data_IF_219226830917
#
_entry.id   IF_219226830917
#
_cell.length_a   1.000
_cell.length_b   1.000
_cell.length_c   1.000
_cell.angle_alpha   90.00
_cell.angle_beta   90.00
_cell.angle_gamma   90.00
#
_symmetry.space_group_name_H-M   'P 1'
#
loop_
_entity.id
_entity.type
_entity.pdbx_description
1 polymer ?
#
# COMPACT_ATOMS: atom_id res chain seq x y z
N UNK A 1 24.67 5.68 -18.97
CA UNK A 1 26.38 5.53 -18.12
C UNK A 1 26.35 7.06 -18.56
N UNK A 2 26.74 7.75 -19.66
CA UNK A 2 27.10 9.33 -19.40
C UNK A 2 26.32 9.91 -18.98
N UNK A 3 25.12 10.08 -19.08
CA UNK A 3 23.52 10.60 -18.00
C UNK A 3 24.09 10.27 -16.25
N UNK A 4 24.36 9.86 -15.82
CA UNK A 4 24.63 9.31 -14.28
C UNK A 4 26.43 9.88 -14.54
N UNK A 5 27.36 9.94 -15.36
CA UNK A 5 28.88 10.66 -14.77
C UNK A 5 28.85 11.59 -15.06
N UNK A 6 27.92 12.73 -15.69
CA UNK A 6 27.34 13.88 -15.94
C UNK A 6 27.07 14.30 -14.46
N UNK A 7 25.99 13.58 -13.75
CA UNK A 7 25.00 14.03 -12.69
C UNK A 7 25.73 13.28 -11.71
N UNK A 8 27.02 12.29 -11.25
CA UNK A 8 27.63 12.41 -9.72
C UNK A 8 28.52 11.95 -10.18
N UNK A 9 29.36 12.38 -10.89
CA UNK A 9 31.31 12.50 -11.25
C UNK A 9 31.72 12.26 -9.78
N UNK A 10 31.34 13.34 -8.73
CA UNK A 10 32.11 13.25 -7.64
C UNK A 10 31.99 11.95 -6.41
N UNK A 11 30.86 10.77 -7.19
CA UNK A 11 30.31 9.88 -6.07
C UNK A 11 30.58 8.49 -6.79
N UNK A 12 31.15 8.65 -7.93
CA UNK A 12 32.00 7.65 -8.67
C UNK A 12 33.17 6.83 -8.26
N UNK A 13 34.28 6.90 -7.02
CA UNK A 13 34.85 6.86 -6.78
C UNK A 13 35.04 5.03 -5.88
N UNK A 14 33.65 5.26 -5.20
CA UNK A 14 32.96 4.19 -4.43
C UNK A 14 32.39 3.56 -5.37
N UNK A 15 32.05 3.67 -6.21
CA UNK A 15 31.08 2.41 -7.31
C UNK A 15 31.77 1.50 -7.78
N UNK A 16 31.03 0.53 -7.63
CA UNK A 16 31.39 -0.77 -8.36
C UNK A 16 30.78 -0.83 -9.61
N UNK A 17 31.62 -0.90 -10.78
CA UNK A 17 30.71 -0.54 -12.11
C UNK A 17 31.69 -1.80 -12.83
N UNK A 18 29.78 -2.63 -13.38
CA UNK A 18 29.53 -3.47 -14.16
C UNK A 18 29.58 -3.06 -15.60
N UNK A 19 30.78 -3.08 -16.11
CA UNK A 19 31.23 -2.54 -17.30
C UNK A 19 30.66 -3.29 -18.47
N UNK A 20 30.10 -4.55 -18.12
CA UNK A 20 29.59 -5.83 -19.23
C UNK A 20 28.39 -5.09 -20.07
N UNK A 21 27.39 -4.65 -18.45
CA UNK A 21 26.02 -4.22 -18.28
C UNK A 21 25.92 -3.05 -17.86
N UNK A 22 26.74 -2.00 -18.22
CA UNK A 22 27.14 -0.60 -17.90
C UNK A 22 26.00 -0.17 -17.06
N UNK A 23 26.10 -1.05 -15.53
CA UNK A 23 25.84 -0.75 -14.24
C UNK A 23 26.67 -0.01 -12.99
N UNK A 24 25.94 0.35 -12.24
CA UNK A 24 26.78 1.22 -10.59
C UNK A 24 26.56 0.70 -9.45
N UNK A 25 27.03 0.00 -8.59
CA UNK A 25 26.51 -0.53 -7.30
C UNK A 25 27.74 0.37 -6.31
N UNK A 26 26.76 0.58 -4.68
CA UNK A 26 27.13 1.29 -3.62
C UNK A 26 27.20 -0.18 -3.02
N UNK A 27 28.63 -0.02 -2.86
CA UNK A 27 29.37 -1.58 -1.84
C UNK A 27 29.15 -0.77 -0.40
N UNK A 28 27.45 -1.32 0.08
CA UNK A 28 26.95 -0.57 1.54
C UNK A 28 27.60 -1.79 2.50
N UNK A 29 28.09 -1.44 3.52
CA UNK A 29 28.55 -1.90 5.06
C UNK A 29 27.18 -1.24 5.44
N UNK A 30 26.41 -2.61 6.31
CA UNK A 30 24.89 -1.94 6.91
C UNK A 30 25.31 -1.93 8.21
N UNK A 31 26.48 -2.44 8.81
CA UNK A 31 26.53 -2.75 10.32
C UNK A 31 27.49 -1.91 10.79
N UNK A 32 28.32 -1.42 9.54
CA UNK A 32 29.10 0.18 10.17
C UNK A 32 28.35 1.35 10.02
N UNK A 33 27.19 1.67 9.67
CA UNK A 33 25.97 2.49 9.40
C UNK A 33 25.86 3.92 9.36
N UNK A 34 25.31 4.50 8.97
CA UNK A 34 26.14 6.39 8.70
C UNK A 34 26.92 6.53 8.76
N UNK A 35 27.67 6.66 9.85
CA UNK A 35 28.84 7.25 10.58
C UNK A 35 30.24 6.18 9.91
N UNK A 36 29.83 5.35 10.10
CA UNK A 36 31.52 3.90 10.03
C UNK A 36 31.51 4.38 8.36
N UNK A 37 30.56 4.24 7.26
CA UNK A 37 30.71 3.73 6.05
C UNK A 37 30.45 5.33 5.37
N UNK A 38 31.19 5.01 4.04
CA UNK A 38 31.29 6.62 3.50
C UNK A 38 30.43 6.33 2.32
N UNK A 39 30.25 4.76 1.63
CA UNK A 39 29.18 4.49 0.63
C UNK A 39 27.66 4.52 1.20
N UNK A 40 27.43 4.57 1.79
CA UNK A 40 25.97 4.85 2.80
C UNK A 40 25.78 6.09 2.56
N UNK A 41 27.07 7.35 2.84
CA UNK A 41 26.57 8.94 2.26
C UNK A 41 26.32 8.99 1.28
N UNK A 42 27.50 8.29 0.25
CA UNK A 42 27.72 8.25 -0.92
C UNK A 42 26.05 8.03 -2.04
N UNK A 43 25.31 6.97 -1.35
CA UNK A 43 24.45 6.63 -2.03
C UNK A 43 22.71 7.76 -1.57
N UNK A 44 22.85 7.62 0.15
CA UNK A 44 22.17 8.96 -0.06
C UNK A 44 22.32 10.35 -0.44
N UNK A 45 23.65 10.92 -0.84
CA UNK A 45 23.44 11.97 -1.76
C UNK A 45 22.99 11.92 -3.21
N UNK A 46 23.37 10.76 -3.50
CA UNK A 46 22.84 10.14 -5.00
C UNK A 46 21.24 9.95 -4.84
N UNK A 47 20.04 9.56 -3.66
CA UNK A 47 19.11 9.58 -3.68
C UNK A 47 18.79 11.21 -3.56
N UNK A 48 19.33 11.76 -2.89
CA UNK A 48 18.81 13.13 -2.60
C UNK A 48 19.09 13.54 -4.10
N UNK A 49 19.94 13.70 -4.97
CA UNK A 49 20.39 13.89 -6.41
C UNK A 49 18.95 13.73 -7.07
N UNK A 50 18.93 12.45 -7.02
CA UNK A 50 17.98 11.61 -7.89
C UNK A 50 16.25 11.84 -7.57
N UNK A 51 15.90 12.39 -6.68
CA UNK A 51 14.44 12.91 -6.17
C UNK A 51 14.65 14.60 -6.42
N UNK A 52 15.38 15.32 -5.96
CA UNK A 52 15.78 16.82 -6.84
C UNK A 52 15.53 16.52 -7.92
N UNK A 53 15.96 15.69 -8.95
CA UNK A 53 15.36 15.55 -10.44
C UNK A 53 14.14 15.46 -10.45
N UNK A 54 13.09 14.39 -9.82
CA UNK A 54 12.06 13.98 -10.15
C UNK A 54 11.16 15.68 -10.93
N UNK A 55 10.13 15.53 -11.64
CA UNK A 55 9.53 16.60 -11.92
C UNK A 55 8.29 16.43 -10.83
N UNK A 56 7.84 15.82 -9.74
CA UNK A 56 7.13 15.93 -9.27
C UNK A 56 7.70 17.30 -7.95
N UNK A 57 8.96 17.19 -7.77
CA UNK A 57 9.78 18.25 -6.87
C UNK A 57 9.52 19.21 -7.34
N UNK A 58 9.31 19.70 -8.80
CA UNK A 58 9.22 21.10 -9.32
C UNK A 58 7.51 21.17 -9.74
N UNK A 59 6.98 20.32 -9.34
CA UNK A 59 5.43 21.30 -9.53
C UNK A 59 5.16 21.80 -8.18
N UNK A 60 4.11 22.63 -8.84
CA UNK A 60 3.45 23.70 -7.79
C UNK A 60 2.30 23.30 -7.36
N UNK A 61 1.69 23.31 -6.29
CA UNK A 61 0.63 22.92 -5.18
C UNK A 61 0.03 23.63 -4.62
N UNK A 62 -1.12 23.87 -4.74
CA UNK A 62 -1.82 24.83 -3.68
C UNK A 62 -1.55 24.81 -2.38
N UNK A 63 -1.67 25.72 -1.65
CA UNK A 63 -1.17 25.35 0.11
C UNK A 63 -2.20 25.49 0.90
N UNK A 64 -3.43 25.28 0.35
CA UNK A 64 -4.74 24.98 0.70
C UNK A 64 -4.66 23.13 0.67
N UNK A 65 -4.05 22.49 -0.29
CA UNK A 65 -4.27 21.16 -0.30
C UNK A 65 -2.94 20.52 0.04
N UNK A 66 -1.92 20.85 0.89
CA UNK A 66 -1.00 20.69 1.88
C UNK A 66 -1.69 20.92 3.43
N UNK A 67 -2.03 21.80 3.58
CA UNK A 67 -3.26 21.73 4.91
C UNK A 67 -3.96 20.64 4.69
N UNK A 68 -4.52 20.44 4.04
CA UNK A 68 -5.62 19.21 3.68
C UNK A 68 -4.90 17.92 4.36
N UNK A 69 -3.42 17.48 3.56
CA UNK A 69 -2.92 16.86 3.48
C UNK A 69 -2.10 16.34 5.30
N UNK A 70 -1.75 17.71 5.55
CA UNK A 70 -1.31 17.55 6.94
C UNK A 70 -2.23 16.68 8.08
N UNK A 71 -3.77 17.49 7.81
CA UNK A 71 -5.39 17.21 8.57
C UNK A 71 -5.10 15.11 7.94
N UNK A 72 -5.35 15.15 7.02
CA UNK A 72 -5.05 13.49 6.59
C UNK A 72 -4.31 12.67 7.07
N UNK A 73 -2.57 13.22 7.01
CA UNK A 73 -1.71 12.57 7.78
C UNK A 73 -1.99 12.51 9.55
N UNK A 74 -2.44 13.49 9.70
CA UNK A 74 -2.81 13.51 11.19
C UNK A 74 -4.44 12.42 11.92
N UNK A 75 -5.35 12.16 11.08
CA UNK A 75 -6.25 11.48 10.64
C UNK A 75 -5.61 9.98 11.04
N UNK A 76 -4.27 9.75 9.93
CA UNK A 76 -4.35 7.94 9.07
C UNK A 76 -3.06 7.70 10.80
N UNK A 77 -3.30 8.47 11.70
CA UNK A 77 -2.51 8.04 12.86
C UNK A 77 -3.47 7.31 13.85
N UNK A 78 -5.24 7.46 13.22
CA UNK A 78 -6.09 7.01 14.08
C UNK A 78 -6.95 6.21 13.19
N UNK A 79 -6.65 6.74 12.14
CA UNK A 79 -7.91 5.85 11.51
C UNK A 79 -7.09 5.42 10.15
N UNK A 80 -7.73 4.23 9.67
CA UNK A 80 -7.10 3.50 8.47
C UNK A 80 -7.36 4.23 6.51
N UNK A 81 -8.94 4.71 6.65
CA UNK A 81 -9.69 5.46 5.59
C UNK A 81 -10.29 6.39 6.23
N UNK A 82 -11.09 6.99 6.09
CA UNK A 82 -12.12 8.32 5.62
C UNK A 82 -12.95 8.11 4.81
N UNK A 83 -14.13 8.26 4.79
CA UNK A 83 -15.32 8.95 3.48
C UNK A 83 -14.99 10.04 3.40
N UNK A 84 -14.92 10.57 1.13
CA UNK A 84 -15.16 11.44 0.51
C UNK A 84 -15.66 12.78 1.50
N UNK A 85 -16.90 12.36 1.60
CA UNK A 85 -17.68 13.75 2.28
C UNK A 85 -16.65 14.16 3.51
N UNK A 86 -16.13 13.28 4.56
CA UNK A 86 -15.03 14.02 5.43
C UNK A 86 -13.93 14.32 4.75
N UNK A 87 -13.51 13.96 3.75
CA UNK A 87 -12.46 14.85 3.07
C UNK A 87 -12.68 16.41 2.73
N UNK A 88 -14.54 16.47 1.91
CA UNK A 88 -14.23 17.28 1.40
C UNK A 88 -15.03 18.26 2.40
N UNK A 89 -15.29 18.39 3.58
CA UNK A 89 -15.00 19.23 4.75
C UNK A 89 -13.97 19.58 5.14
N UNK A 90 -12.83 18.59 5.66
CA UNK A 90 -11.79 19.06 5.79
C UNK A 90 -11.36 20.42 4.50
N UNK A 91 -11.78 19.98 2.98
CA UNK A 91 -11.25 20.43 2.37
C UNK A 91 -11.82 22.12 2.48
N UNK A 92 -13.08 21.96 2.63
CA UNK A 92 -13.88 23.45 2.65
C UNK A 92 -13.52 24.57 4.03
N UNK A 93 -12.62 23.54 5.07
CA UNK A 93 -12.64 24.61 6.36
C UNK A 93 -11.16 24.92 6.34
N UNK A 94 -10.33 23.89 5.23
CA UNK A 94 -9.06 24.74 4.81
C UNK A 94 -9.24 25.41 3.65
N UNK A 95 -10.37 26.09 3.36
CA UNK A 95 -10.10 27.32 2.53
C UNK A 95 -10.34 26.97 0.58
N UNK A 96 -10.94 25.52 0.35
CA UNK A 96 -11.15 25.21 -0.47
C UNK A 96 -12.67 25.59 -0.90
N UNK A 97 -13.08 25.98 -2.28
CA UNK A 97 -12.22 25.34 -3.29
C UNK A 97 -12.07 26.86 -3.47
N UNK A 98 -10.63 26.97 -4.53
CA UNK A 98 -10.01 28.09 -5.55
C UNK A 98 -10.79 28.51 -6.43
N UNK A 99 -10.53 29.80 -6.36
CA UNK A 99 -11.26 30.59 -7.41
C UNK A 99 -11.43 30.05 -8.90
N UNK A 100 -12.64 29.58 -9.76
CA UNK A 100 -13.09 28.59 -10.74
C UNK A 100 -12.93 27.50 -10.98
N UNK A 101 -13.38 26.87 -9.78
CA UNK A 101 -13.31 25.61 -9.96
C UNK A 101 -14.26 25.13 -8.48
N UNK A 102 -14.93 23.72 -9.08
CA UNK A 102 -16.06 22.68 -8.19
C UNK A 102 -14.99 22.72 -6.93
N UNK A 103 -15.66 22.92 -6.11
CA UNK A 103 -14.96 21.89 -5.04
C UNK A 103 -14.70 20.64 -4.99
N UNK A 104 -15.57 19.87 -6.09
CA UNK A 104 -15.85 18.36 -6.32
C UNK A 104 -14.27 18.23 -7.34
N UNK A 105 -14.48 18.99 -7.87
CA UNK A 105 -13.40 19.26 -8.71
C UNK A 105 -11.95 19.19 -8.17
N UNK A 106 -11.48 20.50 -7.64
CA UNK A 106 -10.54 20.94 -6.89
C UNK A 106 -10.37 19.45 -5.47
N UNK A 107 -11.14 18.93 -5.00
CA UNK A 107 -10.96 17.77 -4.07
C UNK A 107 -10.23 16.76 -5.12
N UNK A 108 -11.11 16.10 -5.98
CA UNK A 108 -10.77 14.86 -7.05
C UNK A 108 -9.37 15.08 -7.53
N UNK A 109 -9.12 16.35 -7.99
CA UNK A 109 -7.60 16.76 -8.59
C UNK A 109 -6.78 16.06 -7.54
N UNK A 110 -6.84 16.84 -5.99
CA UNK A 110 -5.98 16.22 -4.84
C UNK A 110 -5.94 15.54 -4.62
N UNK A 111 -6.71 14.98 -4.32
CA UNK A 111 -6.61 13.15 -4.24
C UNK A 111 -6.18 12.78 -5.28
N UNK A 112 -6.26 12.61 -6.77
CA UNK A 112 -5.70 12.19 -8.20
C UNK A 112 -4.04 12.26 -7.55
N UNK A 113 -3.65 13.67 -7.31
CA UNK A 113 -2.27 14.27 -7.39
C UNK A 113 -1.65 13.44 -6.12
N UNK A 114 -2.63 13.03 -4.81
CA UNK A 114 -2.04 12.42 -3.36
C UNK A 114 -1.75 11.09 -3.86
N UNK A 115 -2.70 10.10 -4.82
CA UNK A 115 -2.82 8.76 -5.05
C UNK A 115 -1.32 8.54 -6.10
N UNK A 116 -1.09 9.34 -6.41
CA UNK A 116 0.01 9.75 -7.36
C UNK A 116 1.34 8.80 -6.69
N UNK A 117 1.42 10.23 -5.32
CA UNK A 117 2.96 9.72 -4.61
C UNK A 117 2.32 8.84 -3.84
N UNK A 118 1.14 7.99 -3.91
CA UNK A 118 0.91 6.90 -3.10
C UNK A 118 1.05 7.23 -1.28
N UNK A 119 0.49 8.82 -1.17
CA UNK A 119 0.11 9.52 -0.17
C UNK A 119 -1.27 9.00 0.63
N UNK A 120 -1.97 8.78 -0.53
CA UNK A 120 -3.17 8.49 0.01
C UNK A 120 -4.15 7.48 -0.90
N UNK A 121 -4.79 6.72 -0.85
CA UNK A 121 -5.60 5.83 -2.34
C UNK A 121 -6.60 6.02 -2.27
N UNK A 122 -7.02 6.27 -3.61
CA UNK A 122 -8.10 7.01 -3.90
C UNK A 122 -8.79 6.45 -4.94
N UNK A 123 -9.45 5.85 -5.54
CA UNK A 123 -10.29 5.20 -7.23
C UNK A 123 -11.30 5.89 -7.52
N UNK A 124 -11.20 7.25 -8.44
CA UNK A 124 -12.76 7.36 -8.52
C UNK A 124 -13.38 6.48 -9.88
N UNK A 125 -12.54 5.97 -10.22
CA UNK A 125 -13.51 4.53 -11.36
C UNK A 125 -14.16 3.93 -11.07
N UNK A 126 -13.89 3.04 -9.70
CA UNK A 126 -15.13 1.94 -8.74
C UNK A 126 -16.11 2.85 -7.54
N UNK A 127 -17.35 2.69 -8.92
CA UNK A 127 -18.17 3.10 -7.23
C UNK A 127 -19.13 2.74 -5.86
N UNK A 128 -17.79 1.46 -5.53
CA UNK A 128 -17.50 0.93 -4.27
C UNK A 128 -16.13 2.03 -3.32
N UNK A 129 -15.29 2.65 -4.28
CA UNK A 129 -14.26 2.64 -3.98
C UNK A 129 -14.12 4.16 -3.88
N UNK A 130 -14.97 5.15 -4.88
CA UNK A 130 -15.33 6.68 -5.11
C UNK A 130 -15.10 7.22 -3.50
N UNK A 131 -16.31 6.80 -2.64
CA UNK A 131 -16.34 7.18 -1.50
C UNK A 131 -15.56 6.90 -0.33
N UNK A 132 -14.88 6.52 -0.63
CA UNK A 132 -13.62 5.94 0.42
C UNK A 132 -12.18 6.30 -0.02
N UNK A 133 -11.68 7.04 1.22
CA UNK A 133 -10.19 7.44 0.77
C UNK A 133 -9.38 6.52 1.82
N UNK A 134 -8.26 5.92 1.29
CA UNK A 134 -7.36 5.15 2.37
C UNK A 134 -6.34 6.28 2.59
N UNK A 135 -6.37 5.79 3.78
CA UNK A 135 -5.50 6.97 4.40
C UNK A 135 -3.90 5.74 4.94
N UNK A 136 -3.85 4.61 4.86
CA UNK A 136 -3.19 3.72 5.22
C UNK A 136 -3.03 2.79 4.40
N UNK A 137 -1.84 2.48 3.50
CA UNK A 137 -1.81 0.97 2.79
C UNK A 137 -1.82 -0.04 3.38
N UNK A 138 -0.77 -0.04 4.69
CA UNK A 138 -0.82 -1.05 5.44
C UNK A 138 -2.17 -1.88 6.25
N UNK A 139 -3.29 -1.08 6.03
CA UNK A 139 -4.27 -1.88 6.34
C UNK A 139 -4.99 -2.74 5.32
N UNK A 140 -4.87 -2.43 4.23
CA UNK A 140 -4.58 -3.40 2.99
C UNK A 140 -3.96 -4.81 3.04
N UNK A 141 -2.51 -4.33 3.60
CA UNK A 141 -1.62 -6.05 3.89
C UNK A 141 -2.51 -6.27 5.06
N UNK A 142 -2.76 -5.43 6.10
CA UNK A 142 -3.08 -6.30 7.00
C UNK A 142 -4.54 -6.86 6.71
N UNK A 143 -5.01 -6.83 6.19
CA UNK A 143 -6.53 -7.61 5.66
C UNK A 143 -5.93 -8.89 4.90
N UNK A 144 -4.88 -8.49 4.06
CA UNK A 144 -4.70 -9.85 2.71
C UNK A 144 -4.35 -10.74 3.63
N UNK A 145 -3.11 -10.27 4.68
CA UNK A 145 -2.39 -11.03 5.62
C UNK A 145 -3.25 -12.21 6.49
N UNK A 146 -4.50 -11.76 6.57
CA UNK A 146 -5.66 -12.50 6.97
C UNK A 146 -5.64 -14.08 6.03
N UNK A 147 -5.36 -14.08 4.77
CA UNK A 147 -5.57 -15.33 4.22
C UNK A 147 -4.43 -15.64 3.38
N UNK A 148 -3.41 -14.75 2.99
CA UNK A 148 -2.14 -14.69 2.20
C UNK A 148 -1.24 -14.92 3.16
N UNK A 149 -0.67 -16.00 3.54
CA UNK A 149 0.26 -16.12 4.70
C UNK A 149 0.88 -17.24 4.53
N UNK A 150 2.22 -17.94 5.37
CA UNK A 150 2.06 -19.12 5.74
C UNK A 150 1.95 -19.70 6.87
N UNK A 151 0.45 -19.88 7.20
CA UNK A 151 -0.28 -21.10 7.90
C UNK A 151 0.95 -21.70 8.74
N UNK A 152 2.30 -22.16 8.89
CA UNK A 152 2.69 -22.76 9.29
C UNK A 152 3.75 -22.12 10.64
N UNK A 153 3.70 -20.71 10.29
CA UNK A 153 5.06 -20.05 10.85
C UNK A 153 4.31 -19.80 12.27
N UNK A 154 4.41 -19.78 13.22
CA UNK A 154 4.27 -20.02 14.99
C UNK A 154 5.00 -18.67 15.36
N UNK A 155 4.20 -17.21 15.25
CA UNK A 155 4.78 -15.73 15.52
C UNK A 155 4.55 -15.90 17.08
N UNK A 156 4.91 -15.02 17.83
CA UNK A 156 4.24 -15.25 19.48
C UNK A 156 3.87 -13.78 19.56
N UNK A 157 3.54 -12.52 18.35
CA UNK A 157 3.19 -11.47 17.83
C UNK A 157 1.45 -11.16 18.58
N UNK A 158 0.90 -10.37 19.27
CA UNK A 158 -0.04 -10.01 19.78
C UNK A 158 -1.32 -10.61 18.85
N UNK A 159 -0.52 -9.77 17.32
CA UNK A 159 -1.55 -9.94 15.97
C UNK A 159 -1.70 -11.40 15.49
N UNK A 160 -0.31 -12.05 15.98
CA UNK A 160 -0.27 -13.62 15.71
C UNK A 160 -1.64 -14.01 16.23
N UNK A 161 -1.83 -13.95 17.77
CA UNK A 161 -2.19 -14.67 18.96
C UNK A 161 -4.03 -14.41 18.19
N UNK A 162 -4.09 -13.45 18.51
CA UNK A 162 -5.24 -12.89 17.28
C UNK A 162 -5.60 -13.61 16.25
N UNK A 163 -5.03 -13.62 15.38
CA UNK A 163 -4.95 -14.56 14.05
C UNK A 163 -5.06 -16.14 14.54
N UNK A 164 -4.79 -16.73 15.46
CA UNK A 164 -4.70 -18.08 15.84
C UNK A 164 -6.30 -18.45 16.66
N UNK A 165 -6.51 -17.31 17.02
CA UNK A 165 -8.26 -17.66 17.59
C UNK A 165 -9.37 -17.61 16.32
N UNK A 166 -9.09 -16.91 15.78
CA UNK A 166 -9.71 -16.60 14.69
C UNK A 166 -9.37 -17.92 13.15
N UNK A 167 -8.62 -18.59 13.21
CA UNK A 167 -8.05 -20.14 12.37
C UNK A 167 -8.84 -20.55 13.13
N UNK A 168 -8.57 -20.89 14.57
CA UNK A 168 -9.40 -21.97 15.05
C UNK A 168 -11.07 -21.64 14.92
N UNK A 169 -11.73 -20.48 15.12
CA UNK A 169 -12.70 -20.77 14.49
C UNK A 169 -13.58 -21.14 13.32
N UNK A 170 -12.32 -20.35 12.13
CA UNK A 170 -12.43 -21.16 10.87
C UNK A 170 -12.74 -22.68 10.83
N UNK A 171 -11.05 -23.06 11.18
CA UNK A 171 -11.24 -24.73 11.08
C UNK A 171 -12.61 -25.34 11.59
N UNK A 172 -13.03 -24.84 12.89
CA UNK A 172 -14.48 -25.03 13.66
C UNK A 172 -15.50 -25.37 12.90
N UNK A 173 -15.80 -23.74 11.78
CA UNK A 173 -17.08 -23.29 11.42
C UNK A 173 -16.90 -23.96 10.23
N UNK A 174 -15.81 -23.54 9.46
CA UNK A 174 -15.76 -23.73 8.52
C UNK A 174 -14.31 -24.65 7.38
N UNK A 175 -14.27 -25.97 7.98
CA UNK A 175 -12.90 -26.87 7.81
C UNK A 175 -13.15 -27.09 6.05
N UNK A 176 -13.86 -27.65 5.76
CA UNK A 176 -14.09 -27.50 4.23
C UNK A 176 -13.17 -26.57 3.04
N UNK A 177 -13.80 -25.16 3.79
CA UNK A 177 -13.10 -24.19 3.14
C UNK A 177 -11.80 -23.73 3.75
N UNK A 178 -11.46 -23.84 4.90
CA UNK A 178 -10.51 -23.47 5.31
C UNK A 178 -9.25 -25.08 4.71
N UNK A 179 -9.47 -26.03 4.61
CA UNK A 179 -8.27 -26.93 4.05
C UNK A 179 -8.30 -26.80 2.60
N UNK A 180 -9.57 -25.81 2.08
CA UNK A 180 -9.25 -24.96 0.19
C UNK A 180 -8.20 -24.41 0.20
N UNK A 181 -8.41 -23.49 1.10
CA UNK A 181 -7.53 -22.25 0.88
C UNK A 181 -5.81 -23.04 1.39
N UNK A 182 -5.65 -23.49 2.33
CA UNK A 182 -4.46 -24.03 2.97
C UNK A 182 -3.54 -25.41 2.41
N UNK A 183 -4.87 -25.95 1.93
CA UNK A 183 -4.14 -27.54 0.94
C UNK A 183 -3.55 -27.47 0.15
N UNK A 184 -3.01 -26.22 -0.41
CA UNK A 184 -2.59 -26.01 -1.64
C UNK A 184 -3.18 -25.62 -2.69
N UNK A 185 -4.94 -25.89 -2.91
CA UNK A 185 -5.71 -25.34 -4.10
C UNK A 185 -5.68 -23.89 -4.10
N UNK A 186 -5.53 -23.33 -2.87
CA UNK A 186 -5.59 -21.74 -3.13
C UNK A 186 -6.76 -21.24 -2.95
N UNK A 187 -7.85 -21.75 -2.91
CA UNK A 187 -9.36 -21.32 -3.35
C UNK A 187 -9.92 -20.62 -1.23
N UNK A 188 -10.32 -19.48 -1.61
CA UNK A 188 -10.83 -18.65 -0.59
C UNK A 188 -12.45 -18.65 -0.65
N UNK A 189 -13.22 -18.73 -0.05
CA UNK A 189 -14.79 -18.84 -0.12
C UNK A 189 -15.11 -17.75 0.74
N UNK A 190 -16.25 -17.19 0.56
CA UNK A 190 -16.72 -15.81 0.91
C UNK A 190 -17.25 -15.89 2.59
N UNK A 191 -17.76 -17.37 2.91
CA UNK A 191 -18.21 -18.19 4.08
C UNK A 191 -16.88 -17.93 5.21
N UNK A 192 -15.80 -18.39 5.01
CA UNK A 192 -14.56 -18.64 4.82
C UNK A 192 -13.81 -16.79 5.46
N UNK A 193 -14.00 -16.21 4.11
CA UNK A 193 -13.36 -14.84 4.61
C UNK A 193 -14.30 -13.88 5.80
N UNK A 194 -15.26 -14.10 5.71
CA UNK A 194 -16.51 -13.10 6.88
C UNK A 194 -15.71 -13.76 8.20
N UNK A 195 -15.26 -14.37 8.34
CA UNK A 195 -14.64 -15.66 10.01
C UNK A 195 -13.43 -14.54 9.68
N UNK A 196 -12.66 -14.66 8.90
CA UNK A 196 -10.90 -13.93 8.76
C UNK A 196 -11.46 -12.68 8.65
N UNK A 197 -12.09 -11.64 8.43
CA UNK A 197 -12.28 -10.67 8.26
C UNK A 197 -13.56 -9.93 9.70
N UNK A 198 -13.53 -11.02 10.83
CA UNK A 198 -14.93 -10.72 11.79
C UNK A 198 -14.31 -9.48 12.63
N UNK A 199 -13.36 -9.02 12.78
CA UNK A 199 -12.72 -7.72 13.27
C UNK A 199 -13.17 -6.57 12.87
N UNK A 200 -13.62 -5.71 13.82
CA UNK A 200 -13.99 -4.21 13.32
C UNK A 200 -13.12 -3.60 12.63
N UNK A 201 -11.81 -4.13 12.27
CA UNK A 201 -10.80 -3.20 11.65
C UNK A 201 -11.33 -3.40 10.10
N UNK A 202 -11.87 -4.64 9.73
CA UNK A 202 -12.52 -4.81 8.43
C UNK A 202 -13.95 -4.93 7.96
N UNK A 203 -14.98 -4.87 9.28
CA UNK A 203 -15.96 -5.73 9.00
C UNK A 203 -16.80 -4.90 8.33
N UNK A 204 -16.63 -3.37 8.56
CA UNK A 204 -17.50 -2.47 7.66
C UNK A 204 -16.96 -2.15 6.07
N UNK A 205 -15.88 -2.46 5.78
CA UNK A 205 -15.44 -2.28 4.69
C UNK A 205 -15.40 -3.74 3.57
N UNK A 206 -15.70 -4.23 3.82
CA UNK A 206 -15.37 -5.69 2.97
C UNK A 206 -15.10 -5.59 1.65
N UNK A 207 -16.42 -4.82 1.10
CA UNK A 207 -17.07 -4.66 -0.63
C UNK A 207 -15.45 -3.89 -0.79
N UNK A 208 -15.20 -2.98 -0.20
CA UNK A 208 -14.38 -1.98 -0.72
C UNK A 208 -12.26 -3.05 -0.64
N UNK A 209 -12.57 -3.40 0.23
CA UNK A 209 -11.04 -3.85 0.62
C UNK A 209 -11.26 -5.14 -0.73
N UNK A 210 -12.34 -5.79 -0.86
CA UNK A 210 -12.26 -6.59 -1.73
C UNK A 210 -11.84 -6.55 -3.23
N UNK A 211 -12.22 -5.16 -3.51
CA UNK A 211 -12.35 -4.29 -4.63
C UNK A 211 -10.71 -3.94 -5.10
N UNK A 212 -10.32 -3.09 -3.83
CA UNK A 212 -9.04 -3.30 -3.91
C UNK A 212 -8.32 -4.28 -3.94
N UNK A 213 -8.19 -4.98 -2.91
CA UNK A 213 -7.18 -6.38 -3.34
C UNK A 213 -7.28 -7.30 -4.79
N UNK A 214 -8.46 -7.35 -5.03
CA UNK A 214 -8.70 -7.76 -6.48
C UNK A 214 -7.92 -6.95 -7.35
N UNK A 215 -8.46 -5.85 -7.12
CA UNK A 215 -7.29 -4.61 -8.22
C UNK A 215 -5.82 -4.87 -8.52
N UNK A 216 -5.52 -5.33 -7.45
CA UNK A 216 -3.92 -4.97 -7.08
C UNK A 216 -3.54 -6.85 -7.71
N UNK A 217 -4.60 -7.56 -7.60
CA UNK A 217 -4.00 -8.82 -8.14
C UNK A 217 -3.93 -9.98 -7.28
N UNK A 218 -3.98 -9.59 -5.95
CA UNK A 218 -3.93 -10.14 -4.63
C UNK A 218 -4.66 -11.75 -4.98
N UNK A 219 -5.97 -11.45 -5.12
CA UNK A 219 -7.36 -11.91 -4.96
C UNK A 219 -7.99 -11.97 -6.58
N UNK A 220 -8.40 -13.69 -7.16
CA UNK A 220 -8.76 -13.09 -8.45
C UNK A 220 -10.35 -13.78 -8.57
N UNK A 221 -10.92 -13.38 -8.53
CA UNK A 221 -12.03 -14.52 -8.50
C UNK A 221 -12.20 -15.26 -9.72
N UNK A 222 -13.35 -16.57 -9.08
CA UNK A 222 -13.34 -17.25 -9.45
C UNK A 222 -14.58 -17.47 -10.77
N UNK A 223 -14.06 -17.44 -12.27
CA UNK A 223 -15.09 -17.46 -13.14
C UNK A 223 -16.52 -18.73 -13.01
N UNK A 224 -17.69 -18.07 -12.96
CA UNK A 224 -18.81 -18.71 -12.50
C UNK A 224 -19.07 -19.11 -11.28
N UNK A 225 -18.12 -18.80 -10.50
CA UNK A 225 -18.22 -19.73 -8.72
C UNK A 225 -18.30 -18.06 -8.28
N UNK A 226 -19.52 -17.63 -8.15
CA UNK A 226 -19.46 -16.50 -7.31
C UNK A 226 -19.91 -16.97 -5.89
N UNK A 227 -18.98 -15.88 -5.25
CA UNK A 227 -18.45 -16.16 -3.72
C UNK A 227 -17.07 -16.80 -3.57
N UNK A 228 -16.24 -17.08 -4.49
CA UNK A 228 -15.27 -17.84 -4.19
C UNK A 228 -14.01 -17.19 -5.41
N UNK A 229 -12.76 -17.14 -4.26
CA UNK A 229 -11.52 -16.33 -5.14
C UNK A 229 -10.69 -17.02 -5.36
N UNK A 230 -9.35 -17.04 -5.94
CA UNK A 230 -8.25 -17.70 -6.01
C UNK A 230 -6.78 -16.55 -5.64
N UNK A 231 -6.51 -16.66 -4.15
CA UNK A 231 -5.13 -15.81 -4.11
C UNK A 231 -3.47 -16.56 -4.55
N UNK A 232 -3.33 -16.20 -5.67
CA UNK A 232 -2.44 -16.59 -6.27
C UNK A 232 -1.04 -17.13 -5.65
N UNK A 233 -0.35 -16.47 -5.01
CA UNK A 233 0.59 -16.34 -3.91
C UNK A 233 0.56 -17.75 -2.89
N UNK A 234 -0.83 -18.41 -3.04
CA UNK A 234 -0.78 -19.61 -2.46
C UNK A 234 -0.97 -20.60 -3.19
N UNK A 235 -1.05 -20.45 -3.92
CA UNK A 235 -0.80 -21.89 -4.96
C UNK A 235 0.67 -22.25 -5.16
N UNK A 236 0.69 -23.70 -5.19
CA UNK A 236 1.81 -24.72 -5.08
C UNK A 236 2.14 -24.98 -6.38
N UNK A 237 3.30 -24.94 -7.03
CA UNK A 237 3.69 -25.17 -8.10
C UNK A 237 4.06 -26.91 -8.29
N UNK A 238 2.97 -27.22 -9.11
CA UNK A 238 3.01 -29.03 -9.20
C UNK A 238 4.09 -29.42 -10.15
#
# INVERSE_FOLDING_TARGET
>A
LDELRRRCAVVLDGLVQNTQEQMCFFAVENSAGFAGDKTIRELVKAIETAAHSLPSMKQKVPLEWLSVFDALRKLSHTKRSVPLGEVKALAKANGMPNAGLTLDQEVGGMLAFFHSLNAVLWYSDSAALQELVVLDPQWIIDAVTCFVRDFRLQDHAEKYERMKSIDQTAIRQEPEAWALLTGGKATLKRKLLNILWSGDEFAAHKTELLDLITRFGLLVPIPRQADEWLPPALLRDT
#
